data_IF_949793639116
#
_entry.id   IF_949793639116
#
_cell.length_a   1.000
_cell.length_b   1.000
_cell.length_c   1.000
_cell.angle_alpha   90.00
_cell.angle_beta   90.00
_cell.angle_gamma   90.00
#
_symmetry.space_group_name_H-M   'P 1'
#
loop_
_entity.id
_entity.type
_entity.pdbx_description
1 polymer ?
#
# COMPACT_ATOMS: atom_id res chain seq x y z
N UNK A 1 -15.32 -3.63 25.80
CA UNK A 1 -16.58 -2.95 25.01
C UNK A 1 -15.31 -1.97 23.42
N UNK A 2 -15.08 -1.51 24.01
CA UNK A 2 -14.00 -0.09 23.34
C UNK A 2 -13.45 -0.96 22.30
N UNK A 3 -12.39 -1.85 22.33
CA UNK A 3 -11.72 -2.25 21.12
C UNK A 3 -12.49 -3.33 20.46
N UNK A 4 -13.54 -3.47 20.52
CA UNK A 4 -14.31 -4.32 19.53
C UNK A 4 -14.91 -3.40 18.32
N UNK A 5 -14.77 -2.08 18.70
CA UNK A 5 -15.18 -0.83 17.88
C UNK A 5 -14.87 -1.02 16.66
N UNK A 6 -13.16 -1.05 16.35
CA UNK A 6 -12.11 -0.66 15.46
C UNK A 6 -11.76 -1.97 15.14
N UNK A 7 -12.57 -3.31 15.22
CA UNK A 7 -12.63 -4.67 13.87
C UNK A 7 -13.86 -4.37 13.14
N UNK A 8 -14.67 -3.37 13.32
CA UNK A 8 -15.80 -3.78 12.50
C UNK A 8 -15.43 -2.67 10.96
N UNK A 9 -15.80 -3.29 10.12
CA UNK A 9 -16.13 -2.47 8.86
C UNK A 9 -16.31 -1.07 8.67
N UNK A 10 -15.15 -0.35 7.54
CA UNK A 10 -16.17 0.67 7.29
C UNK A 10 -17.00 1.37 7.25
N UNK A 11 -18.15 0.34 6.78
CA UNK A 11 -19.63 0.50 6.18
C UNK A 11 -20.59 0.18 7.05
N UNK A 12 -20.12 -0.73 8.58
CA UNK A 12 -20.74 -0.78 9.64
C UNK A 12 -20.36 0.44 11.01
N UNK A 13 -19.01 0.67 10.65
CA UNK A 13 -18.91 2.03 11.70
C UNK A 13 -19.52 3.50 11.11
N UNK A 14 -19.34 3.41 9.65
CA UNK A 14 -20.30 4.84 9.14
C UNK A 14 -21.63 4.27 9.86
N UNK A 15 -22.52 3.16 8.84
CA UNK A 15 -23.83 3.49 9.79
C UNK A 15 -24.06 3.54 11.42
N UNK A 16 -23.12 2.97 11.87
CA UNK A 16 -23.53 3.21 13.87
C UNK A 16 -23.07 4.54 14.12
N UNK A 17 -22.32 5.11 13.35
CA UNK A 17 -22.18 6.88 14.12
C UNK A 17 -22.96 7.52 13.53
N UNK A 18 -23.80 7.24 11.95
CA UNK A 18 -24.91 8.10 11.17
C UNK A 18 -26.36 8.13 12.31
N UNK A 19 -26.13 6.53 12.63
CA UNK A 19 -27.88 5.97 13.59
C UNK A 19 -27.21 6.56 14.85
N UNK A 20 -26.00 6.92 15.64
CA UNK A 20 -25.89 7.65 17.01
C UNK A 20 -26.02 6.18 17.78
N UNK A 21 -25.42 5.23 17.49
CA UNK A 21 -25.27 4.13 18.59
C UNK A 21 -23.82 4.19 18.74
N UNK A 22 -23.24 4.48 18.04
CA UNK A 22 -21.38 5.15 18.53
C UNK A 22 -21.52 6.46 18.56
N UNK A 23 -20.23 7.14 19.42
CA UNK A 23 -19.86 8.43 18.89
C UNK A 23 -18.68 8.18 18.04
N UNK A 24 -18.05 9.26 17.66
CA UNK A 24 -16.97 9.61 17.10
C UNK A 24 -15.54 9.62 18.14
N UNK A 25 -16.40 10.34 19.54
CA UNK A 25 -15.04 10.17 20.45
C UNK A 25 -15.03 9.23 21.34
N UNK A 26 -15.87 7.85 20.96
CA UNK A 26 -15.82 6.20 21.65
C UNK A 26 -15.05 6.23 20.01
N UNK A 27 -15.05 6.49 18.84
CA UNK A 27 -13.99 5.42 18.16
C UNK A 27 -12.49 6.21 18.75
N UNK A 28 -12.53 7.33 19.20
CA UNK A 28 -11.28 7.87 19.03
C UNK A 28 -10.15 7.49 20.24
N UNK A 29 -11.22 7.65 20.98
CA UNK A 29 -10.72 6.62 22.43
C UNK A 29 -10.24 6.05 22.65
N UNK A 30 -10.76 4.80 21.58
CA UNK A 30 -10.50 3.35 21.16
C UNK A 30 -9.31 2.99 20.48
N UNK A 31 -8.89 3.91 19.66
CA UNK A 31 -8.02 4.55 19.09
C UNK A 31 -6.67 4.99 19.73
N UNK A 32 -6.91 5.77 20.28
CA UNK A 32 -5.83 5.88 21.70
C UNK A 32 -5.22 4.59 22.69
N UNK A 33 -6.68 4.33 22.91
CA UNK A 33 -5.87 3.20 23.60
C UNK A 33 -5.22 2.17 22.92
N UNK A 34 -5.81 1.97 22.14
CA UNK A 34 -5.42 0.57 20.86
C UNK A 34 -3.49 1.11 20.86
N UNK A 35 -3.63 2.28 20.31
CA UNK A 35 -2.24 3.04 20.10
C UNK A 35 -1.51 2.89 21.45
N UNK A 36 -2.17 2.95 22.25
CA UNK A 36 -0.96 3.08 23.48
C UNK A 36 -0.43 1.76 23.98
N UNK A 37 -1.36 0.83 23.63
CA UNK A 37 -1.04 -0.74 24.12
C UNK A 37 -0.44 -1.26 23.00
N UNK A 38 -0.25 -1.32 21.60
CA UNK A 38 0.38 -1.94 20.49
C UNK A 38 1.35 -1.05 20.10
N UNK A 39 1.60 0.18 20.04
CA UNK A 39 2.68 1.00 19.32
C UNK A 39 4.49 0.86 19.84
N UNK A 40 3.88 0.45 21.49
CA UNK A 40 5.59 0.46 21.39
C UNK A 40 6.12 -0.92 20.68
N UNK A 41 4.97 -1.96 20.48
CA UNK A 41 5.55 -3.54 20.21
C UNK A 41 5.58 -3.35 18.83
N UNK A 42 4.40 -2.39 18.17
CA UNK A 42 4.40 -2.60 16.23
C UNK A 42 5.22 -1.25 15.66
N UNK A 43 5.04 -0.53 16.44
CA UNK A 43 5.89 0.93 15.64
C UNK A 43 5.45 1.15 14.53
N UNK A 44 4.00 1.74 14.48
CA UNK A 44 3.64 1.90 12.72
C UNK A 44 3.54 3.06 12.65
N UNK A 45 3.37 4.26 14.02
CA UNK A 45 3.70 6.14 13.60
C UNK A 45 4.94 5.87 13.92
N UNK A 46 5.14 7.33 13.32
CA UNK A 46 6.23 8.46 12.81
C UNK A 46 5.61 9.43 13.64
N UNK A 47 4.22 9.83 14.07
CA UNK A 47 3.95 11.07 14.70
C UNK A 47 2.30 10.31 14.91
N UNK A 48 2.20 10.62 16.08
CA UNK A 48 0.80 10.46 16.58
C UNK A 48 -0.02 11.58 17.60
N UNK A 49 -1.19 12.00 17.76
CA UNK A 49 -1.43 13.19 18.39
C UNK A 49 -2.57 12.81 18.64
N UNK A 50 -2.90 12.32 19.66
CA UNK A 50 -4.29 11.94 20.57
C UNK A 50 -4.84 13.33 21.05
N UNK A 51 -3.85 14.50 21.09
CA UNK A 51 -5.35 15.78 21.65
C UNK A 51 -5.78 16.22 20.00
N UNK A 52 -5.09 16.20 19.17
CA UNK A 52 -6.05 16.71 17.53
C UNK A 52 -6.96 15.81 17.46
N UNK A 53 -6.46 14.09 17.72
CA UNK A 53 -7.47 13.18 17.30
C UNK A 53 -9.13 13.70 17.94
N UNK A 54 -9.26 13.86 19.39
CA UNK A 54 -9.85 14.36 20.31
C UNK A 54 -10.84 15.75 19.88
N UNK A 55 -9.99 16.62 19.55
CA UNK A 55 -10.09 17.64 18.59
C UNK A 55 -11.51 17.42 17.39
N UNK A 56 -10.66 16.65 16.26
CA UNK A 56 -11.72 16.44 15.15
C UNK A 56 -12.62 15.60 15.40
N UNK A 57 -12.89 14.58 16.51
CA UNK A 57 -13.78 13.37 17.14
C UNK A 57 -15.03 14.66 17.70
N UNK A 58 -14.75 15.81 18.35
CA UNK A 58 -15.76 16.78 19.16
C UNK A 58 -16.22 17.27 17.70
N UNK A 59 -15.52 17.90 16.65
CA UNK A 59 -15.64 18.50 15.38
C UNK A 59 -17.02 17.30 14.76
N UNK A 60 -16.86 16.61 14.15
CA UNK A 60 -17.33 15.10 13.66
C UNK A 60 -18.60 15.07 14.56
N UNK A 61 -18.76 15.01 15.67
CA UNK A 61 -19.82 14.52 16.75
C UNK A 61 -20.95 15.71 16.24
N UNK A 62 -20.33 16.94 16.44
CA UNK A 62 -20.74 18.12 16.24
C UNK A 62 -21.71 18.46 14.75
N UNK A 63 -20.94 17.80 13.74
CA UNK A 63 -21.95 17.51 12.12
C UNK A 63 -22.87 16.52 12.72
N UNK A 64 -22.79 15.71 12.78
CA UNK A 64 -24.06 14.60 13.35
C UNK A 64 -24.92 15.24 13.92
N UNK A 65 -24.75 15.64 15.13
CA UNK A 65 -25.45 16.53 15.99
C UNK A 65 -26.89 17.15 15.12
N UNK A 66 -26.31 18.14 14.06
CA UNK A 66 -27.04 19.38 12.86
C UNK A 66 -27.14 18.53 11.83
N UNK A 67 -27.05 17.02 11.57
CA UNK A 67 -27.76 16.36 10.81
C UNK A 67 -26.71 16.46 9.66
N UNK A 68 -25.71 16.40 9.70
CA UNK A 68 -24.65 16.92 8.16
C UNK A 68 -23.91 15.86 8.26
N UNK A 69 -24.26 14.78 6.91
CA UNK A 69 -23.98 13.38 6.42
C UNK A 69 -22.36 14.24 5.32
N UNK A 70 -21.10 13.93 5.73
CA UNK A 70 -19.64 14.62 4.70
C UNK A 70 -19.24 13.23 3.85
N UNK A 71 -19.87 12.39 4.31
CA UNK A 71 -19.73 10.89 3.77
C UNK A 71 -18.96 10.11 4.26
N UNK A 72 -19.00 8.50 3.63
CA UNK A 72 -18.33 7.12 4.31
C UNK A 72 -17.30 7.33 5.43
N UNK A 73 -16.07 8.26 5.24
CA UNK A 73 -15.44 8.33 5.97
C UNK A 73 -15.23 9.65 7.26
N UNK A 74 -16.57 9.75 7.39
CA UNK A 74 -16.70 10.75 8.21
C UNK A 74 -16.63 9.94 10.13
N UNK A 75 -15.51 10.71 10.65
CA UNK A 75 -15.09 10.54 12.17
C UNK A 75 -14.85 9.14 12.48
N UNK A 76 -14.18 8.66 10.69
CA UNK A 76 -13.41 7.29 10.50
C UNK A 76 -12.24 7.35 10.91
N UNK A 77 -11.07 6.77 11.52
CA UNK A 77 -9.82 6.86 11.42
C UNK A 77 -9.03 6.63 9.86
N UNK A 78 -8.30 7.27 9.90
CA UNK A 78 -7.29 7.34 8.41
C UNK A 78 -5.85 7.84 8.87
N UNK A 79 -5.56 6.58 8.82
CA UNK A 79 -3.61 6.87 8.47
C UNK A 79 -2.84 7.15 7.57
N UNK A 80 -1.81 8.27 7.62
CA UNK A 80 -0.78 8.81 6.26
C UNK A 80 0.58 8.68 6.49
N UNK A 81 0.80 7.95 5.16
CA UNK A 81 2.33 8.06 5.12
C UNK A 81 3.29 9.07 5.32
N UNK A 82 4.14 8.98 6.47
CA UNK A 82 4.82 10.40 6.23
C UNK A 82 5.78 10.69 4.67
N UNK A 83 5.27 10.91 4.13
CA UNK A 83 5.88 11.55 2.18
C UNK A 83 4.59 12.50 2.06
N UNK A 84 3.12 12.42 2.57
CA UNK A 84 2.61 13.19 2.54
C UNK A 84 2.43 14.20 3.43
N UNK A 85 1.83 15.40 2.77
CA UNK A 85 1.47 16.84 3.84
C UNK A 85 0.27 16.42 4.66
N UNK A 86 0.02 17.33 5.60
CA UNK A 86 -1.03 16.72 6.67
C UNK A 86 -0.97 17.89 7.49
N UNK A 87 -1.97 18.47 7.72
CA UNK A 87 -2.01 19.98 8.77
C UNK A 87 -1.80 19.66 9.93
N UNK A 88 -1.01 20.45 10.88
CA UNK A 88 -1.01 19.89 12.64
C UNK A 88 0.24 19.29 12.43
N UNK A 89 0.71 18.17 11.59
CA UNK A 89 2.46 17.27 11.34
C UNK A 89 3.23 17.93 10.33
N UNK A 90 4.68 17.71 10.84
CA UNK A 90 5.68 18.08 10.12
C UNK A 90 5.93 16.95 8.95
N UNK A 91 6.33 17.18 7.80
CA UNK A 91 6.87 16.26 7.18
C UNK A 91 8.44 15.72 7.11
N UNK A 92 8.48 14.36 7.53
CA UNK A 92 10.23 13.53 7.60
C UNK A 92 10.52 13.31 6.78
N UNK A 93 9.72 12.42 5.95
CA UNK A 93 10.17 11.68 4.96
C UNK A 93 11.10 10.51 5.39
N UNK A 94 10.51 10.06 6.36
CA UNK A 94 11.95 8.39 7.12
C UNK A 94 13.44 9.39 7.40
N UNK A 95 13.50 10.93 7.23
CA UNK A 95 14.67 11.22 7.53
C UNK A 95 15.06 11.89 8.89
N UNK A 96 16.00 12.53 9.44
CA UNK A 96 15.93 12.57 10.67
C UNK A 96 15.70 13.89 11.22
N UNK A 97 15.77 14.67 9.97
CA UNK A 97 15.47 16.04 10.50
C UNK A 97 14.19 16.44 9.13
N UNK A 98 13.41 17.20 10.17
CA UNK A 98 11.77 17.57 8.69
C UNK A 98 12.47 18.13 7.71
N UNK A 99 11.41 17.72 7.01
CA UNK A 99 11.18 18.32 5.86
C UNK A 99 10.35 20.63 6.00
N UNK A 100 11.03 21.39 4.43
CA UNK A 100 10.53 22.32 4.31
C UNK A 100 9.12 22.33 4.51
N UNK A 101 8.75 23.40 5.26
CA UNK A 101 7.15 23.57 5.30
C UNK A 101 6.53 23.52 4.33
N UNK A 102 6.80 24.18 3.11
CA UNK A 102 5.88 23.38 1.72
C UNK A 102 5.61 22.46 1.69
N UNK A 103 6.08 21.15 2.80
CA UNK A 103 6.15 19.93 2.02
C UNK A 103 4.57 19.22 3.02
N UNK A 104 4.27 20.38 3.93
CA UNK A 104 3.07 20.29 5.16
C UNK A 104 1.95 20.45 4.56
N UNK A 105 1.42 20.91 3.22
CA UNK A 105 0.66 21.00 2.55
C UNK A 105 -0.16 20.36 1.70
N UNK A 106 -1.54 19.98 2.63
CA UNK A 106 -2.05 18.80 1.89
C UNK A 106 -2.52 18.98 0.38
N UNK A 107 -2.57 18.12 -0.52
CA UNK A 107 -2.73 17.47 -1.59
C UNK A 107 -4.50 17.02 -1.48
N UNK A 108 -4.66 17.25 -2.82
CA UNK A 108 -6.28 16.19 -2.81
C UNK A 108 -6.30 15.21 -2.68
N UNK A 109 -5.31 14.09 -2.44
CA UNK A 109 -5.67 12.53 -1.73
C UNK A 109 -5.94 13.02 -0.15
N UNK A 110 -5.10 13.18 0.37
CA UNK A 110 -5.19 13.85 1.83
C UNK A 110 -6.86 14.50 1.72
N UNK A 111 -6.67 15.56 0.95
CA UNK A 111 -8.23 16.65 0.96
C UNK A 111 -9.56 15.76 0.41
N UNK A 112 -9.72 14.63 0.27
CA UNK A 112 -10.56 14.03 -0.15
C UNK A 112 -11.11 12.89 1.20
N UNK A 113 -10.41 12.79 2.44
CA UNK A 113 -10.96 12.70 3.54
C UNK A 113 -10.83 13.26 4.38
N UNK A 114 -10.71 14.56 4.51
CA UNK A 114 -10.68 15.95 5.43
C UNK A 114 -11.74 16.63 5.25
N UNK A 115 -12.07 16.84 3.52
CA UNK A 115 -13.73 17.03 3.46
C UNK A 115 -14.72 16.15 3.96
N UNK A 116 -14.52 15.17 3.88
CA UNK A 116 -15.23 14.00 5.14
C UNK A 116 -15.48 14.31 6.48
N UNK A 117 -14.47 14.88 7.45
CA UNK A 117 -14.22 15.04 8.59
C UNK A 117 -13.57 13.55 8.76
N UNK A 118 -12.89 13.27 8.20
CA UNK A 118 -12.07 12.23 9.09
C UNK A 118 -11.28 12.35 9.77
N UNK A 119 -10.79 11.41 11.24
CA UNK A 119 -9.54 11.19 11.82
C UNK A 119 -8.04 11.37 11.42
N UNK A 120 -7.66 11.88 10.87
CA UNK A 120 -6.52 12.06 10.51
C UNK A 120 -5.17 12.76 11.53
N UNK A 121 -5.15 11.54 12.31
CA UNK A 121 -4.64 11.92 13.43
C UNK A 121 -2.87 11.20 13.43
N UNK A 122 -2.82 11.13 12.52
CA UNK A 122 -1.04 10.18 12.66
C UNK A 122 -0.64 10.08 11.43
N UNK A 123 0.62 10.32 11.25
CA UNK A 123 1.68 9.55 10.15
C UNK A 123 2.01 8.90 10.52
N UNK A 124 1.59 7.87 9.59
CA UNK A 124 3.05 6.44 9.94
C UNK A 124 4.28 6.13 9.05
N UNK A 125 4.67 5.30 9.47
CA UNK A 125 6.43 5.08 9.19
C UNK A 125 6.47 4.86 7.67
N UNK A 126 7.57 5.53 7.22
CA UNK A 126 8.06 5.24 5.39
C UNK A 126 10.12 4.86 5.54
N UNK A 127 10.02 4.38 4.51
CA UNK A 127 11.09 4.26 4.24
C UNK A 127 11.94 5.61 4.12
N UNK A 128 13.20 5.89 4.13
CA UNK A 128 13.71 6.83 4.32
C UNK A 128 13.53 7.63 2.57
N UNK A 129 12.77 9.23 2.25
CA UNK A 129 12.76 9.12 0.50
C UNK A 129 11.83 7.79 0.11
N UNK A 130 11.78 7.35 0.75
CA UNK A 130 10.52 5.64 -0.53
C UNK A 130 11.30 5.28 -0.61
N UNK A 131 12.79 5.17 -0.43
CA UNK A 131 13.88 4.29 -1.37
C UNK A 131 14.20 3.49 -0.45
N UNK A 132 12.85 2.74 -0.64
CA UNK A 132 13.28 1.04 -0.61
C UNK A 132 12.26 -0.07 -0.46
N UNK A 133 12.11 -1.40 -0.28
CA UNK A 133 10.98 -2.50 -0.60
C UNK A 133 11.12 -2.86 1.08
N UNK A 134 12.05 -3.01 1.51
CA UNK A 134 11.61 -3.95 2.88
C UNK A 134 11.23 -3.29 4.37
N UNK A 135 10.77 -1.72 4.17
CA UNK A 135 10.34 -1.07 5.24
C UNK A 135 11.20 -0.91 6.79
N UNK A 136 12.38 -1.00 6.45
CA UNK A 136 13.53 -0.51 7.30
C UNK A 136 13.50 0.93 7.14
N UNK A 137 14.23 1.58 8.36
CA UNK A 137 14.61 2.87 8.80
C UNK A 137 15.71 2.98 10.22
N UNK A 138 16.70 3.31 9.81
CA UNK A 138 17.39 3.63 10.52
C UNK A 138 17.47 4.64 11.92
N UNK A 139 16.90 5.38 11.51
CA UNK A 139 16.41 6.57 12.21
C UNK A 139 15.76 6.09 13.41
N UNK A 140 14.78 5.52 13.22
CA UNK A 140 13.25 5.34 14.24
C UNK A 140 12.80 3.93 13.94
N UNK A 141 13.84 2.91 13.50
CA UNK A 141 13.66 1.46 13.62
C UNK A 141 12.32 0.92 12.70
N UNK A 142 12.51 0.16 12.61
CA UNK A 142 11.32 -0.18 11.31
C UNK A 142 10.16 -0.83 11.89
N UNK A 143 8.82 -0.74 11.52
CA UNK A 143 7.74 -1.09 12.16
C UNK A 143 7.59 -2.80 12.08
N UNK A 144 7.30 -3.27 13.22
CA UNK A 144 7.28 -4.79 13.01
C UNK A 144 6.34 -5.67 12.10
N UNK A 145 6.30 -6.50 11.74
CA UNK A 145 5.55 -7.42 10.98
C UNK A 145 4.42 -8.19 12.00
N UNK A 146 3.47 -7.53 12.26
CA UNK A 146 2.28 -8.38 13.48
C UNK A 146 2.34 -9.67 13.19
N UNK A 147 2.69 -10.56 11.84
CA UNK A 147 2.58 -12.21 11.87
C UNK A 147 3.27 -12.78 12.21
N UNK A 148 5.04 -12.21 12.63
CA UNK A 148 5.68 -13.14 13.37
C UNK A 148 5.86 -13.11 15.16
N UNK A 149 5.11 -13.15 16.39
CA UNK A 149 5.34 -13.13 17.34
C UNK A 149 6.86 -13.37 18.27
N UNK A 150 7.64 -14.00 17.57
CA UNK A 150 8.93 -14.38 17.94
C UNK A 150 10.03 -13.67 17.18
N UNK A 151 10.09 -13.39 16.41
CA UNK A 151 11.02 -12.96 15.50
C UNK A 151 10.87 -11.50 14.54
N UNK A 152 11.69 -10.61 14.66
CA UNK A 152 11.12 -9.35 14.28
C UNK A 152 11.21 -9.09 12.86
N UNK A 153 10.15 -9.71 11.86
CA UNK A 153 10.47 -9.24 10.76
C UNK A 153 9.92 -8.29 9.89
N UNK A 154 10.63 -7.49 9.27
CA UNK A 154 10.16 -6.14 8.22
C UNK A 154 8.85 -6.45 7.84
N UNK A 155 8.07 -5.10 7.29
CA UNK A 155 6.69 -4.85 7.21
C UNK A 155 6.46 -5.27 5.58
N UNK A 156 7.49 -4.58 5.16
CA UNK A 156 7.39 -3.83 3.51
C UNK A 156 7.51 -2.73 3.88
N UNK A 157 7.86 -2.17 2.39
CA UNK A 157 8.08 -0.75 2.28
C UNK A 157 7.91 -0.10 1.14
N UNK A 158 7.74 0.99 0.96
CA UNK A 158 8.53 2.12 1.52
C UNK A 158 6.98 2.33 2.68
N UNK A 159 5.69 2.12 2.34
CA UNK A 159 4.88 2.53 3.40
C UNK A 159 4.46 1.23 4.13
N UNK A 160 5.48 1.64 5.19
CA UNK A 160 5.85 0.49 6.02
C UNK A 160 4.69 0.71 7.45
N UNK A 161 4.48 1.80 7.79
CA UNK A 161 3.60 1.94 9.05
C UNK A 161 2.45 1.48 8.41
N UNK A 162 2.14 1.47 6.94
CA UNK A 162 0.94 1.81 6.65
C UNK A 162 -0.25 0.12 6.90
N UNK A 163 0.37 -0.77 6.44
CA UNK A 163 -0.46 -1.96 6.92
C UNK A 163 -0.55 -2.44 8.31
N UNK A 164 0.47 -2.32 8.71
CA UNK A 164 0.68 -2.41 10.36
C UNK A 164 -0.42 -1.46 10.88
N UNK A 165 -0.42 -0.11 10.62
CA UNK A 165 -1.57 0.77 10.98
C UNK A 165 -3.20 0.19 11.15
N UNK A 166 -3.07 -0.98 9.84
CA UNK A 166 -4.74 -1.68 9.97
C UNK A 166 -4.86 -2.65 10.68
N UNK A 167 -3.39 -3.61 10.97
CA UNK A 167 -3.42 -4.74 11.99
C UNK A 167 -3.58 -4.00 13.32
N UNK A 168 -2.82 -3.09 13.43
CA UNK A 168 -3.07 -2.11 14.57
C UNK A 168 -4.46 -2.01 14.76
N UNK A 169 -5.17 -2.05 14.19
CA UNK A 169 -6.85 -1.41 14.46
C UNK A 169 -6.61 0.22 14.74
N UNK A 170 -5.44 0.93 14.52
CA UNK A 170 -5.52 2.28 14.78
C UNK A 170 -6.13 3.26 13.45
N UNK A 171 -6.82 2.31 12.29
CA UNK A 171 -6.91 3.00 11.00
C UNK A 171 -7.72 2.03 10.46
N UNK A 172 -9.02 2.48 9.59
CA UNK A 172 -9.66 1.34 9.14
C UNK A 172 -9.12 1.66 7.37
N UNK A 173 -8.50 2.80 6.85
CA UNK A 173 -8.27 2.81 5.92
C UNK A 173 -6.78 3.56 6.24
N UNK A 174 -5.30 3.20 4.59
CA UNK A 174 -4.35 4.18 5.05
C UNK A 174 -3.56 4.83 3.91
N UNK A 175 -3.26 5.66 3.86
CA UNK A 175 -2.62 6.42 2.70
C UNK A 175 -1.32 6.03 2.70
N UNK A 176 -1.41 5.36 1.21
CA UNK A 176 0.33 5.53 0.94
C UNK A 176 1.11 5.63 -0.44
N UNK A 177 1.83 5.46 -0.65
CA UNK A 177 2.28 5.81 -2.31
C UNK A 177 3.06 4.41 -2.66
N UNK A 178 2.86 4.53 -3.82
CA UNK A 178 3.93 3.14 -4.92
C UNK A 178 4.40 3.39 -6.30
N UNK A 179 6.19 3.32 -6.19
CA UNK A 179 6.42 3.76 -7.49
C UNK A 179 6.91 2.45 -7.55
N UNK A 180 7.28 1.15 -6.92
CA UNK A 180 7.94 0.34 -7.09
C UNK A 180 7.29 -1.31 -6.81
N UNK A 181 6.12 -0.94 -5.98
CA UNK A 181 5.59 -1.80 -4.93
C UNK A 181 5.08 -0.97 -3.53
N UNK A 182 5.40 0.00 -3.53
CA UNK A 182 5.62 0.66 -2.15
C UNK A 182 4.35 1.02 -0.95
N UNK A 183 2.75 -0.02 -2.21
CA UNK A 183 1.74 -0.43 -1.62
C UNK A 183 0.97 -1.69 -1.34
N UNK A 184 1.50 -2.34 -2.58
CA UNK A 184 1.10 -4.15 -2.61
C UNK A 184 2.00 -4.94 -1.84
N UNK A 185 3.10 -4.30 -1.63
CA UNK A 185 4.58 -5.40 -0.82
C UNK A 185 4.30 -4.89 1.02
N UNK A 186 3.96 -4.04 1.17
CA UNK A 186 3.29 -3.93 2.76
C UNK A 186 1.99 -4.49 2.93
N UNK A 187 1.17 -4.15 1.69
CA UNK A 187 -0.35 -5.07 2.33
C UNK A 187 0.07 -6.39 1.98
N UNK A 188 1.29 -7.18 0.75
CA UNK A 188 0.80 -8.12 0.95
C UNK A 188 1.70 -9.14 2.13
N UNK A 189 2.96 -8.47 2.72
CA UNK A 189 3.66 -9.04 4.00
C UNK A 189 2.31 -8.73 5.31
N UNK A 190 1.29 -7.68 5.53
CA UNK A 190 0.81 -7.45 6.59
C UNK A 190 -0.65 -8.44 6.66
N UNK A 191 -0.88 -8.64 5.01
CA UNK A 191 -1.98 -9.53 5.25
C UNK A 191 -3.68 -8.12 5.16
N UNK A 192 -3.15 -7.56 4.81
CA UNK A 192 -4.39 -5.99 4.18
C UNK A 192 -3.91 -6.36 2.37
N UNK A 193 -5.24 -5.47 2.17
CA UNK A 193 -5.96 -5.40 0.56
C UNK A 193 -4.88 -3.85 0.36
N UNK A 194 -3.81 -3.92 -0.73
CA UNK A 194 -3.32 -2.59 -1.31
C UNK A 194 -3.53 -2.49 -2.81
N UNK A 195 -4.12 -1.03 -2.84
CA UNK A 195 -4.47 -0.87 -4.14
C UNK A 195 -3.15 0.25 -5.14
N UNK A 196 -2.80 -0.20 -6.06
CA UNK A 196 -1.90 0.89 -7.13
C UNK A 196 -2.87 1.27 -7.96
N UNK A 197 -2.84 2.49 -8.10
CA UNK A 197 -3.84 3.38 -9.55
C UNK A 197 -2.95 3.34 -10.43
N UNK A 198 -3.01 3.51 -11.87
CA UNK A 198 -2.49 4.01 -12.53
C UNK A 198 -1.95 5.39 -12.95
N UNK A 199 -0.58 5.43 -13.17
CA UNK A 199 0.00 6.60 -13.05
C UNK A 199 -0.54 8.18 -13.66
N UNK A 200 -0.64 9.21 -12.69
CA UNK A 200 -1.92 10.43 -13.50
C UNK A 200 -2.96 9.99 -13.10
N UNK A 201 -3.31 8.88 -12.45
CA UNK A 201 -5.04 8.49 -12.34
C UNK A 201 -5.30 9.59 -10.97
N UNK A 202 -4.56 9.80 -10.08
CA UNK A 202 -4.85 10.25 -8.86
C UNK A 202 -3.72 11.50 -8.94
N UNK A 203 -3.73 12.61 -8.26
CA UNK A 203 -2.51 13.65 -8.26
C UNK A 203 -1.74 13.50 -7.05
N UNK A 204 -0.46 13.24 -7.46
CA UNK A 204 0.91 13.53 -6.57
C UNK A 204 0.82 14.86 -6.14
N UNK A 205 0.59 15.51 -5.79
CA UNK A 205 0.30 16.97 -5.07
C UNK A 205 -0.04 17.19 -3.72
N UNK A 206 1.19 17.28 -2.65
CA UNK A 206 0.72 17.70 -1.88
C UNK A 206 1.61 16.01 -1.52
N UNK A 207 2.19 15.04 -1.87
CA UNK A 207 2.97 14.09 -1.85
C UNK A 207 4.17 13.93 -1.99
N UNK A 208 5.59 13.78 -1.38
CA UNK A 208 6.99 14.07 -1.75
C UNK A 208 7.39 13.00 -2.77
N UNK A 209 7.54 13.34 -3.98
CA UNK A 209 7.91 12.40 -4.87
C UNK A 209 9.35 11.82 -4.79
N UNK A 210 9.40 10.38 -4.94
CA UNK A 210 10.77 9.60 -4.92
C UNK A 210 11.21 9.88 -6.74
N UNK A 211 10.02 9.58 -7.30
CA UNK A 211 10.01 9.54 -9.24
C UNK A 211 8.86 10.07 -9.60
N UNK A 212 9.36 11.04 -10.08
CA UNK A 212 8.04 12.08 -10.91
C UNK A 212 7.38 11.15 -11.91
N UNK A 213 8.26 10.08 -12.51
CA UNK A 213 7.54 9.26 -14.01
C UNK A 213 7.06 8.11 -13.17
N UNK A 214 7.22 7.80 -12.16
CA UNK A 214 6.61 6.65 -11.19
C UNK A 214 6.05 6.39 -10.28
N UNK A 215 5.66 7.41 -9.62
CA UNK A 215 4.47 7.03 -8.41
C UNK A 215 3.37 7.74 -8.32
N UNK A 216 2.81 6.97 -7.85
CA UNK A 216 1.33 6.67 -7.84
C UNK A 216 0.91 6.92 -6.12
N UNK A 217 0.00 7.84 -5.70
CA UNK A 217 -0.56 7.71 -4.41
C UNK A 217 -1.55 5.65 -4.62
N UNK A 218 -2.18 5.91 -3.31
CA UNK A 218 -2.67 4.24 -3.16
C UNK A 218 -2.86 3.87 -1.88
N UNK A 219 -3.87 2.93 -1.74
CA UNK A 219 -4.61 2.64 -0.55
C UNK A 219 -4.86 1.71 0.27
N UNK A 220 -4.52 1.78 1.05
CA UNK A 220 -4.18 0.08 1.80
C UNK A 220 -5.75 0.02 2.85
N UNK A 221 -6.43 -0.57 2.88
CA UNK A 221 -7.12 -1.44 3.74
C UNK A 221 -7.35 -2.89 4.39
N UNK A 222 -8.08 -2.95 5.14
CA UNK A 222 -8.80 -5.02 5.48
C UNK A 222 -9.11 -5.39 4.69
N UNK A 223 -9.45 -4.87 4.34
CA UNK A 223 -10.70 -5.65 2.77
C UNK A 223 -11.02 -4.74 1.79
N UNK A 224 -11.14 -5.56 0.43
CA UNK A 224 -11.47 -4.51 -0.93
C UNK A 224 -12.81 -3.55 -0.03
N UNK A 225 -13.74 -4.28 0.62
CA UNK A 225 -15.19 -3.64 0.49
C UNK A 225 -14.87 -2.42 1.58
N UNK A 226 -13.84 -2.39 2.46
CA UNK A 226 -13.36 -1.09 2.95
C UNK A 226 -12.71 0.06 2.01
N UNK A 227 -12.32 -0.65 1.19
CA UNK A 227 -11.44 -0.37 -0.14
C UNK A 227 -12.31 0.40 -1.03
N UNK A 228 -13.18 0.48 -1.20
CA UNK A 228 -14.13 0.78 -2.09
C UNK A 228 -15.01 2.13 -1.76
N UNK A 229 -15.20 2.33 -0.82
CA UNK A 229 -15.37 3.99 -0.31
C UNK A 229 -14.80 4.76 -0.46
N UNK A 230 -13.34 4.24 0.00
CA UNK A 230 -11.79 5.47 -0.17
C UNK A 230 -11.40 5.69 -1.98
N UNK A 231 -11.75 4.41 -2.31
CA UNK A 231 -11.65 4.43 -4.29
C UNK A 231 -12.41 5.47 -4.61
N UNK A 232 -13.82 6.02 -3.93
CA UNK A 232 -14.59 6.75 -4.37
C UNK A 232 -14.79 8.03 -4.33
N UNK A 233 -13.78 8.06 -3.25
CA UNK A 233 -13.93 9.47 -2.57
C UNK A 233 -12.77 10.47 -3.42
N UNK A 234 -11.67 9.35 -3.30
CA UNK A 234 -10.52 10.14 -3.97
C UNK A 234 -10.47 10.00 -5.86
N UNK A 235 -11.46 9.13 -6.23
CA UNK A 235 -12.03 9.04 -7.37
C UNK A 235 -13.03 10.06 -8.22
N UNK A 236 -13.61 10.57 -7.05
CA UNK A 236 -14.49 11.65 -7.39
C UNK A 236 -15.83 10.82 -7.76
N UNK A 237 -15.73 9.57 -7.82
CA UNK A 237 -17.35 8.40 -8.31
C UNK A 237 -18.30 9.54 -8.64
N UNK A 238 -19.47 9.33 -8.55
CA UNK A 238 -21.05 9.45 -8.86
C UNK A 238 -21.51 8.73 -7.46
N UNK A 239 -22.29 8.95 -6.82
CA UNK A 239 -23.18 8.49 -5.71
C UNK A 239 -24.04 6.88 -6.60
N UNK A 240 -24.06 6.46 -5.93
CA UNK A 240 -23.90 5.03 -6.30
C UNK A 240 -23.22 3.80 -6.88
N UNK A 241 -22.36 4.28 -7.45
CA UNK A 241 -21.34 3.85 -8.05
C UNK A 241 -20.49 2.25 -7.01
N UNK A 242 -20.43 2.71 -5.61
CA UNK A 242 -20.45 1.48 -4.54
C UNK A 242 -20.74 0.44 -4.57
N UNK A 243 -22.04 0.52 -4.77
CA UNK A 243 -23.41 -0.27 -5.13
C UNK A 243 -23.25 -1.04 -6.44
N UNK A 244 -22.30 -1.04 -7.66
CA UNK A 244 -22.07 -1.87 -8.41
C UNK A 244 -21.10 -2.63 -8.49
N UNK A 245 -20.18 -1.81 -7.80
CA UNK A 245 -18.71 -2.55 -7.48
C UNK A 245 -18.98 -3.80 -6.88
N UNK A 246 -20.14 -3.67 -6.00
CA UNK A 246 -20.02 -4.69 -5.11
C UNK A 246 -21.09 -6.25 -5.70
N UNK A 247 -21.42 -5.30 -7.50
CA UNK A 247 -22.31 -7.06 -7.98
C UNK A 247 -21.58 -7.53 -8.58
N UNK A 248 -20.31 -7.36 -8.66
CA UNK A 248 -19.55 -8.27 -9.39
C UNK A 248 -19.62 -10.02 -9.24
N UNK A 249 -19.78 -10.40 -10.66
CA UNK A 249 -19.95 -12.05 -10.81
C UNK A 249 -18.70 -12.34 -11.18
N UNK A 250 -18.31 -13.86 -11.13
CA UNK A 250 -16.93 -14.52 -11.88
C UNK A 250 -17.15 -15.48 -12.45
N UNK A 251 -18.62 -15.77 -12.72
CA UNK A 251 -18.44 -16.68 -14.11
C UNK A 251 -18.41 -15.53 -15.39
N UNK A 252 -17.42 -16.55 -16.07
CA UNK A 252 -17.23 -16.09 -17.67
C UNK A 252 -15.57 -15.16 -17.02
N UNK A 253 -15.10 -14.44 -15.87
CA UNK A 253 -14.35 -13.73 -15.77
C UNK A 253 -12.78 -14.68 -16.54
N UNK A 254 -12.19 -13.84 -17.16
CA UNK A 254 -10.82 -14.59 -17.63
C UNK A 254 -9.56 -13.48 -17.11
N UNK A 255 -8.95 -14.71 -16.55
CA UNK A 255 -7.84 -14.17 -15.62
C UNK A 255 -6.51 -14.78 -16.41
N UNK A 256 -5.60 -13.91 -16.47
CA UNK A 256 -4.26 -14.08 -17.36
C UNK A 256 -3.33 -14.49 -16.38
N UNK A 257 -2.90 -16.03 -16.47
CA UNK A 257 -1.55 -16.31 -15.36
C UNK A 257 0.14 -16.41 -16.00
N UNK A 258 0.41 -15.55 -15.52
CA UNK A 258 1.61 -15.26 -15.74
C UNK A 258 2.74 -15.67 -15.18
N UNK A 259 3.44 -16.85 -15.50
CA UNK A 259 4.33 -18.18 -14.53
C UNK A 259 6.03 -17.19 -14.96
N UNK A 260 6.41 -16.57 -15.72
CA UNK A 260 7.99 -16.50 -15.77
C UNK A 260 7.63 -14.46 -15.81
N UNK A 261 9.05 -13.99 -14.98
CA UNK A 261 9.33 -14.30 -13.93
C UNK A 261 8.75 -14.44 -12.68
N UNK A 262 7.36 -14.41 -12.71
CA UNK A 262 6.51 -14.31 -10.83
C UNK A 262 6.79 -15.28 -10.05
N UNK A 263 6.79 -16.43 -10.76
CA UNK A 263 6.44 -17.70 -9.53
C UNK A 263 8.00 -18.03 -9.80
N UNK A 264 9.08 -17.37 -9.96
CA UNK A 264 10.47 -18.24 -9.68
C UNK A 264 11.01 -17.82 -8.87
N UNK A 265 11.69 -18.77 -7.92
CA UNK A 265 12.58 -18.89 -6.88
C UNK A 265 11.53 -18.32 -5.52
N UNK A 266 10.08 -18.39 -5.60
CA UNK A 266 9.32 -18.20 -4.34
C UNK A 266 9.43 -19.02 -3.30
N UNK A 267 9.89 -17.97 -2.05
CA UNK A 267 9.89 -18.81 -0.83
C UNK A 267 8.96 -20.06 -0.14
N UNK A 268 8.96 -21.30 -0.01
CA UNK A 268 8.22 -22.19 0.51
C UNK A 268 6.79 -21.89 1.00
N UNK A 269 5.57 -22.03 0.07
CA UNK A 269 4.17 -21.45 0.61
C UNK A 269 4.30 -20.61 -0.46
N UNK A 270 4.65 -20.06 -0.95
CA UNK A 270 4.11 -18.54 -1.48
C UNK A 270 3.29 -19.34 -3.29
N UNK A 271 3.90 -19.36 -3.45
CA UNK A 271 3.65 -20.30 -4.87
C UNK A 271 2.19 -21.09 -4.70
N UNK A 272 2.77 -21.91 -3.82
CA UNK A 272 1.63 -22.72 -3.30
C UNK A 272 0.36 -22.08 -3.18
N UNK A 273 0.27 -21.03 -1.96
CA UNK A 273 -0.49 -19.89 -1.62
C UNK A 273 -1.39 -19.84 -2.41
N UNK A 274 -1.02 -19.05 -3.70
CA UNK A 274 -1.39 -18.32 -4.97
C UNK A 274 -1.99 -19.58 -5.67
N UNK A 275 -1.22 -20.42 -5.71
CA UNK A 275 -1.93 -21.57 -6.78
C UNK A 275 -3.15 -22.03 -6.08
N UNK A 276 -3.18 -22.58 -4.81
CA UNK A 276 -4.74 -23.01 -4.43
C UNK A 276 -5.79 -21.87 -4.68
N UNK A 277 -5.26 -20.77 -4.28
CA UNK A 277 -6.36 -19.80 -4.61
C UNK A 277 -6.78 -19.60 -5.98
N UNK A 278 -6.08 -19.59 -6.92
CA UNK A 278 -6.36 -19.94 -8.64
C UNK A 278 -7.17 -21.20 -8.48
N UNK A 279 -6.76 -22.44 -8.27
CA UNK A 279 -8.21 -23.43 -8.00
C UNK A 279 -9.47 -22.89 -7.37
N UNK A 280 -9.60 -22.28 -6.88
CA UNK A 280 -10.54 -22.13 -5.51
C UNK A 280 -11.26 -21.31 -6.88
N UNK A 281 -10.78 -20.32 -7.92
CA UNK A 281 -11.34 -18.98 -8.20
C UNK A 281 -11.85 -19.70 -9.78
N UNK A 282 -11.23 -21.12 -10.34
CA UNK A 282 -11.14 -21.53 -11.00
C UNK A 282 -12.51 -22.85 -10.62
N UNK A 283 -12.76 -23.46 -9.73
CA UNK A 283 -13.79 -23.94 -9.41
C UNK A 283 -15.29 -23.03 -9.45
N UNK A 284 -14.91 -21.82 -8.92
CA UNK A 284 -15.94 -20.55 -8.82
C UNK A 284 -16.36 -19.97 -10.23
N UNK A 285 -15.75 -20.97 -11.13
CA UNK A 285 -16.41 -20.21 -12.64
C UNK A 285 -15.23 -19.09 -13.38
N UNK A 286 -14.59 -18.75 -12.70
CA UNK A 286 -12.98 -18.22 -13.68
C UNK A 286 -12.30 -18.85 -14.49
N UNK A 287 -12.08 -18.44 -15.75
CA UNK A 287 -10.99 -18.76 -16.91
C UNK A 287 -9.86 -18.35 -16.55
N UNK A 288 -9.01 -19.34 -16.19
CA UNK A 288 -7.55 -19.31 -16.00
C UNK A 288 -7.05 -19.25 -17.53
N UNK A 289 -6.17 -18.52 -18.16
CA UNK A 289 -5.91 -18.58 -19.50
C UNK A 289 -4.16 -18.27 -18.98
N UNK A 290 -3.41 -19.31 -19.51
CA UNK A 290 -1.96 -19.10 -19.74
C UNK A 290 -1.42 -17.83 -20.56
N UNK A 291 -0.57 -16.73 -20.25
CA UNK A 291 -0.41 -15.75 -20.62
C UNK A 291 1.16 -15.23 -20.55
N UNK A 292 1.65 -15.23 -21.78
CA UNK A 292 2.73 -15.01 -21.86
C UNK A 292 2.98 -13.26 -21.94
N UNK A 293 4.40 -12.40 -20.83
CA UNK A 293 4.28 -11.30 -20.89
C UNK A 293 5.79 -11.17 -21.08
N UNK A 294 6.42 -11.07 -22.15
CA UNK A 294 7.58 -10.79 -22.87
C UNK A 294 8.10 -9.24 -22.06
N UNK A 295 7.40 -8.46 -21.90
CA UNK A 295 8.22 -7.42 -21.20
C UNK A 295 8.72 -7.79 -19.52
N UNK A 296 8.50 -8.69 -19.33
CA UNK A 296 8.64 -8.62 -17.95
C UNK A 296 9.93 -9.27 -17.77
N UNK A 297 10.87 -9.44 -18.13
CA UNK A 297 11.75 -9.91 -17.66
C UNK A 297 13.18 -8.69 -18.18
N UNK A 298 12.56 -8.02 -19.71
CA UNK A 298 13.42 -6.61 -19.77
C UNK A 298 12.98 -5.57 -19.03
N UNK A 299 12.13 -5.49 -18.45
CA UNK A 299 11.34 -4.54 -17.20
C UNK A 299 12.14 -5.06 -15.78
N UNK A 300 12.75 -6.23 -15.39
CA UNK A 300 13.02 -6.44 -14.12
C UNK A 300 14.95 -6.01 -14.43
N UNK A 301 15.42 -6.03 -15.46
CA UNK A 301 16.92 -5.57 -15.61
C UNK A 301 16.85 -4.50 -15.84
N UNK A 302 16.00 -3.52 -16.24
CA UNK A 302 15.79 -2.47 -16.19
C UNK A 302 15.93 -1.84 -14.55
N UNK A 303 15.08 -2.79 -14.06
CA UNK A 303 15.01 -2.28 -12.79
C UNK A 303 15.96 -2.75 -11.77
N UNK A 304 16.79 -3.80 -11.99
CA UNK A 304 18.15 -3.78 -11.30
C UNK A 304 19.52 -3.02 -11.63
N UNK A 305 18.71 -1.88 -12.76
CA UNK A 305 19.82 -1.36 -13.12
C UNK A 305 19.78 0.19 -12.74
N UNK A 306 18.55 -0.10 -11.88
CA UNK A 306 18.21 1.47 -11.00
C UNK A 306 17.05 2.32 -11.77
N UNK A 307 16.46 1.36 -12.78
CA UNK A 307 15.41 1.95 -13.90
C UNK A 307 15.46 3.50 -14.26
N UNK A 308 14.15 4.40 -14.04
CA UNK A 308 14.23 5.72 -13.95
C UNK A 308 14.05 6.35 -12.51
N UNK A 309 13.92 5.65 -11.49
CA UNK A 309 13.29 6.53 -9.92
C UNK A 309 14.65 6.86 -9.32
N UNK A 310 15.81 5.84 -9.50
CA UNK A 310 17.42 6.02 -8.97
C UNK A 310 17.93 7.15 -9.41
N UNK A 311 18.15 7.90 -10.74
CA UNK A 311 18.63 8.94 -11.39
C UNK A 311 17.14 10.27 -10.84
N UNK A 312 16.17 10.15 -11.00
CA UNK A 312 15.71 10.87 -10.59
C UNK A 312 15.25 11.32 -9.07
N UNK A 313 15.16 10.17 -8.31
CA UNK A 313 15.66 10.59 -6.91
C UNK A 313 16.82 11.43 -6.60
N UNK A 314 18.34 10.93 -7.03
CA UNK A 314 19.21 11.58 -7.22
C UNK A 314 19.57 12.70 -7.78
N UNK A 315 18.66 13.41 -8.13
CA UNK A 315 18.52 14.58 -9.19
C UNK A 315 17.86 15.55 -7.87
N UNK A 316 16.81 14.64 -7.27
CA UNK A 316 15.57 15.55 -6.13
C UNK A 316 16.82 15.81 -5.11
N UNK A 317 17.50 14.72 -4.79
CA UNK A 317 18.16 14.56 -2.98
C UNK A 317 19.31 15.65 -3.28
N UNK A 318 20.04 15.93 -4.78
CA UNK A 318 21.31 16.93 -5.00
C UNK A 318 20.90 17.76 -5.24
N UNK A 319 19.61 18.23 -5.53
CA UNK A 319 19.38 19.79 -5.85
C UNK A 319 18.60 20.47 -4.81
N UNK A 320 17.23 19.69 -4.22
CA UNK A 320 16.50 20.05 -2.97
C UNK A 320 16.88 19.71 -1.89
N UNK A 321 17.36 18.53 -1.58
CA UNK A 321 17.82 18.25 -0.24
C UNK A 321 19.26 17.76 -0.15
N UNK A 322 20.16 18.78 -0.73
CA UNK A 322 21.78 18.72 -0.33
C UNK A 322 21.99 18.62 0.82
N UNK A 323 21.67 19.36 1.75
CA UNK A 323 21.39 19.19 3.15
C UNK A 323 21.20 17.95 4.01
N UNK A 324 20.28 17.21 3.68
CA UNK A 324 19.89 15.22 3.76
C UNK A 324 20.66 14.52 3.39
N UNK A 325 21.27 14.68 2.31
CA UNK A 325 21.89 13.81 2.02
C UNK A 325 23.31 13.13 2.93
N UNK A 326 24.15 14.20 3.52
CA UNK A 326 25.12 13.43 5.11
C UNK A 326 24.41 12.75 5.45
N UNK A 327 23.24 13.09 6.04
CA UNK A 327 22.40 12.26 6.67
C UNK A 327 21.82 10.65 6.74
N UNK A 328 22.09 10.60 5.28
CA UNK A 328 20.75 9.59 4.75
C UNK A 328 21.51 8.06 5.12
N UNK A 329 20.84 7.10 5.16
CA UNK A 329 21.06 5.76 5.42
C UNK A 329 21.99 5.29 4.11
N UNK A 330 23.42 4.65 4.58
CA UNK A 330 24.01 4.18 3.37
C UNK A 330 23.42 3.36 2.62
N UNK A 331 22.45 2.25 2.88
CA UNK A 331 21.78 1.63 2.35
C UNK A 331 20.33 2.35 1.27
N UNK A 332 20.06 3.45 1.61
CA UNK A 332 18.94 4.17 0.77
C UNK A 332 20.08 5.29 -0.04
N UNK A 333 21.19 5.86 0.16
CA UNK A 333 22.11 6.41 -0.92
C UNK A 333 23.00 5.97 -1.37
N UNK A 334 23.93 4.67 -1.21
CA UNK A 334 24.71 4.36 -2.28
C UNK A 334 24.00 3.95 -3.08
N UNK A 335 22.55 3.12 -2.91
CA UNK A 335 21.92 2.95 -4.26
C UNK A 335 21.34 3.74 -5.16
N UNK A 336 21.10 4.45 -4.53
CA UNK A 336 20.61 6.10 -5.27
C UNK A 336 21.66 6.60 -6.10
N UNK A 337 23.36 6.67 -5.73
CA UNK A 337 24.63 7.50 -5.97
C UNK A 337 24.62 6.80 -6.81
N UNK A 338 24.71 5.18 -6.83
CA UNK A 338 25.60 4.35 -7.98
C UNK A 338 24.89 4.95 -9.27
N UNK A 339 23.31 5.13 -9.63
CA UNK A 339 22.69 5.32 -10.65
C UNK A 339 22.82 6.76 -10.66
N UNK A 340 23.53 7.57 -9.94
CA UNK A 340 23.30 9.41 -10.39
C UNK A 340 24.07 9.84 -11.42
N UNK A 341 24.97 9.40 -11.80
CA UNK A 341 25.47 10.03 -13.13
C UNK A 341 25.22 9.00 -14.34
N UNK A 342 24.44 8.82 -14.40
CA UNK A 342 23.71 8.49 -15.47
C UNK A 342 23.68 9.55 -16.65
N UNK A 343 23.95 9.44 -17.94
CA UNK A 343 23.76 10.08 -19.47
C UNK A 343 22.42 10.79 -19.25
N UNK A 344 22.25 11.82 -19.68
CA UNK A 344 21.01 12.39 -20.15
C UNK A 344 20.17 11.46 -20.96
N UNK A 345 20.86 10.93 -22.13
CA UNK A 345 20.39 10.15 -23.33
C UNK A 345 20.57 8.65 -22.92
N UNK A 346 21.00 8.23 -21.91
CA UNK A 346 20.51 7.29 -21.23
C UNK A 346 19.27 6.70 -20.76
N UNK A 347 19.16 8.05 -19.57
CA UNK A 347 17.91 8.00 -18.75
C UNK A 347 16.76 8.21 -20.14
N UNK A 348 17.15 9.35 -21.04
CA UNK A 348 15.92 9.05 -22.59
C UNK A 348 15.48 8.04 -23.28
N UNK A 349 16.24 7.31 -23.20
CA UNK A 349 16.37 5.26 -23.61
C UNK A 349 15.47 4.74 -23.03
N UNK A 350 15.83 4.82 -21.57
CA UNK A 350 15.23 4.14 -20.52
C UNK A 350 13.80 3.96 -20.46
N UNK A 351 13.28 5.75 -20.48
CA UNK A 351 12.06 6.21 -20.62
C UNK A 351 11.33 5.65 -21.63
N UNK A 352 12.22 5.94 -22.64
CA UNK A 352 11.34 5.21 -24.39
C UNK A 352 11.27 3.83 -24.40
N UNK A 353 12.02 3.09 -23.94
CA UNK A 353 11.55 1.64 -23.48
C UNK A 353 10.86 1.26 -23.04
N UNK A 354 10.46 1.89 -21.75
CA UNK A 354 9.36 2.03 -20.75
C UNK A 354 7.87 2.47 -21.42
N UNK A 355 8.08 3.29 -22.31
CA UNK A 355 6.13 3.82 -22.91
C UNK A 355 6.33 2.87 -23.84
N UNK A 356 7.40 2.25 -24.70
CA UNK A 356 6.84 0.79 -25.68
C UNK A 356 6.37 -0.31 -24.81
N UNK A 357 7.23 -0.97 -24.02
CA UNK A 357 6.06 -1.95 -22.73
C UNK A 357 5.13 -1.88 -22.31
N UNK A 358 4.71 -0.46 -22.24
CA UNK A 358 3.50 0.18 -21.57
C UNK A 358 2.08 0.43 -22.57
N UNK A 359 2.98 0.20 -23.66
CA UNK A 359 1.97 -0.19 -25.12
C UNK A 359 1.34 -1.75 -25.59
N UNK A 360 2.96 -2.05 -25.72
CA UNK A 360 2.71 -3.60 -25.83
C UNK A 360 1.84 -4.37 -25.21
N UNK A 361 1.92 -3.78 -23.82
CA UNK A 361 1.63 -4.57 -22.64
C UNK A 361 -0.13 -4.16 -22.61
N UNK A 362 -0.81 -2.51 -22.99
CA UNK A 362 -2.21 -2.58 -23.00
C UNK A 362 -2.89 -3.22 -24.32
N UNK A 363 -2.23 -3.64 -25.29
CA UNK A 363 -2.72 -4.44 -26.82
C UNK A 363 -3.15 -5.96 -26.02
N UNK A 364 -1.68 -6.42 -25.55
CA UNK A 364 -1.50 -8.22 -25.03
C UNK A 364 -2.40 -8.42 -24.07
N UNK A 365 -3.34 -7.18 -23.06
CA UNK A 365 -4.38 -7.45 -22.29
C UNK A 365 -5.57 -7.17 -22.62
N UNK A 366 -5.62 -6.76 -23.99
CA UNK A 366 -7.27 -6.91 -24.78
C UNK A 366 -8.02 -8.67 -24.35
N UNK A 367 -8.99 -7.99 -24.03
CA UNK A 367 -9.81 -9.10 -23.98
C UNK A 367 -9.48 -10.41 -22.76
N UNK A 368 -8.74 -9.95 -21.88
CA UNK A 368 -8.44 -10.03 -20.55
C UNK A 368 -8.87 -9.11 -19.65
N UNK A 369 -10.02 -9.93 -18.44
CA UNK A 369 -9.99 -8.39 -17.25
C UNK A 369 -8.99 -8.67 -16.55
N UNK A 370 -7.94 -9.69 -16.31
CA UNK A 370 -6.86 -9.09 -15.11
C UNK A 370 -5.62 -9.91 -15.87
N UNK A 371 -4.78 -10.31 -14.90
CA UNK A 371 -3.81 -11.12 -14.78
C UNK A 371 -3.15 -11.07 -13.20
N UNK A 372 -2.61 -12.41 -13.03
CA UNK A 372 -2.31 -12.37 -11.71
C UNK A 372 -1.10 -13.26 -11.55
N UNK A 373 -0.49 -12.42 -10.77
CA UNK A 373 1.19 -12.86 -10.06
C UNK A 373 0.91 -13.07 -8.35
N UNK A 374 2.39 -13.80 -7.54
CA UNK A 374 2.15 -13.43 -6.19
C UNK A 374 2.60 -12.02 -6.22
N UNK A 375 2.05 -11.32 -5.22
CA UNK A 375 2.66 -10.02 -4.82
C UNK A 375 4.36 -9.99 -4.77
N UNK A 376 4.99 -10.77 -3.63
CA UNK A 376 6.25 -10.98 -3.33
C UNK A 376 6.61 -12.04 -3.86
N UNK A 377 7.77 -12.67 -4.52
CA UNK A 377 8.40 -14.22 -4.04
C UNK A 377 8.75 -14.74 -2.89
N UNK A 378 8.95 -13.90 -2.09
CA UNK A 378 10.08 -13.70 -0.74
C UNK A 378 9.03 -14.07 0.20
N UNK A 379 9.54 -15.14 1.65
CA UNK A 379 8.92 -14.59 2.87
C UNK A 379 9.49 -13.38 3.22
N UNK A 380 8.71 -12.67 4.46
CA UNK A 380 9.38 -11.31 4.82
C UNK A 380 10.39 -11.53 5.89
N UNK A 381 11.76 -11.16 5.07
CA UNK A 381 12.79 -11.15 5.69
C UNK A 381 12.59 -11.20 7.78
N UNK A 382 13.78 -11.33 8.29
CA UNK A 382 14.03 -10.76 9.63
C UNK A 382 15.01 -9.39 9.37
N UNK A 383 15.10 -8.72 10.57
CA UNK A 383 15.73 -7.54 10.74
C UNK A 383 17.49 -7.79 10.73
N UNK A 384 17.81 -9.08 11.11
CA UNK A 384 18.95 -9.38 11.44
C UNK A 384 19.65 -9.91 9.58
N UNK A 385 18.84 -10.65 8.85
CA UNK A 385 19.16 -10.93 7.89
C UNK A 385 18.81 -9.80 6.72
N UNK A 386 18.66 -8.48 7.29
CA UNK A 386 18.84 -7.47 6.32
C UNK A 386 19.64 -6.06 6.81
N UNK A 387 20.40 -6.71 8.26
CA UNK A 387 21.31 -5.57 9.19
C UNK A 387 22.56 -5.45 8.01
N UNK A 388 23.14 -6.04 7.38
CA UNK A 388 24.16 -6.02 6.51
C UNK A 388 23.55 -5.41 5.29
N UNK A 389 24.36 -4.64 4.47
CA UNK A 389 24.08 -3.96 2.84
C UNK A 389 24.06 -5.00 1.94
N UNK A 390 24.77 -6.49 2.11
CA UNK A 390 24.51 -7.54 0.98
C UNK A 390 23.33 -7.82 0.85
N UNK A 391 22.97 -8.22 2.47
CA UNK A 391 21.54 -8.89 2.94
C UNK A 391 20.60 -8.08 2.76
N UNK A 392 20.32 -6.63 2.71
CA UNK A 392 19.46 -5.77 2.51
C UNK A 392 19.18 -5.63 1.08
N UNK A 393 20.13 -5.62 0.21
CA UNK A 393 20.39 -5.43 -1.70
C UNK A 393 19.65 -7.09 -1.69
N UNK A 394 20.19 -7.74 -1.38
CA UNK A 394 19.58 -9.46 -1.95
C UNK A 394 17.99 -9.46 -1.73
N UNK A 395 17.61 -9.10 -0.55
CA UNK A 395 16.51 -9.18 0.21
C UNK A 395 15.25 -8.31 -0.81
N UNK A 396 16.26 -6.91 -1.08
CA UNK A 396 15.34 -6.01 -1.73
C UNK A 396 14.89 -5.67 -2.79
N UNK A 397 16.08 -6.73 -3.88
CA UNK A 397 16.08 -7.10 -5.18
C UNK A 397 14.70 -8.01 -4.82
N UNK A 398 14.78 -9.04 -4.34
CA UNK A 398 13.71 -10.55 -4.85
C UNK A 398 12.22 -10.36 -4.46
N UNK A 399 12.42 -9.10 -3.22
CA UNK A 399 11.12 -8.93 -2.67
C UNK A 399 10.52 -7.75 -4.06
N UNK A 400 10.77 -7.17 -4.41
CA UNK A 400 10.71 -6.01 -5.02
C UNK A 400 10.14 -6.54 -6.56
N UNK A 401 10.60 -7.56 -6.84
CA UNK A 401 10.75 -8.24 -8.26
C UNK A 401 9.54 -7.97 -8.87
N UNK A 402 8.55 -8.13 -8.35
CA UNK A 402 7.02 -8.92 -9.00
C UNK A 402 6.55 -7.46 -9.10
N UNK A 403 6.14 -6.74 -7.78
CA UNK A 403 5.62 -5.55 -7.90
C UNK A 403 6.34 -4.28 -8.70
N UNK A 404 7.41 -4.57 -8.71
CA UNK A 404 8.41 -3.33 -9.82
C UNK A 404 7.99 -3.47 -10.82
N UNK A 405 8.28 -4.65 -11.90
CA UNK A 405 8.00 -5.16 -13.13
C UNK A 405 6.42 -4.27 -13.78
N UNK A 406 5.29 -4.77 -12.33
CA UNK A 406 4.41 -4.19 -13.40
C UNK A 406 3.86 -2.64 -13.16
N UNK A 407 4.91 -2.11 -12.02
CA UNK A 407 4.83 -0.26 -12.08
C UNK A 407 5.59 0.08 -13.20
N UNK A 408 6.59 -0.68 -13.71
CA UNK A 408 7.29 -0.11 -14.99
C UNK A 408 6.71 -0.62 -16.22
N UNK A 409 5.27 -1.30 -16.21
CA UNK A 409 4.41 -1.57 -17.50
C UNK A 409 3.25 -0.78 -17.07
N UNK A 410 3.01 0.18 -15.93
CA UNK A 410 1.91 1.10 -15.48
C UNK A 410 0.91 0.64 -15.71
N UNK A 411 0.29 -0.80 -15.01
CA UNK A 411 -0.54 -1.45 -14.99
C UNK A 411 -1.53 -0.96 -13.94
N UNK A 412 -2.77 -0.76 -13.67
CA UNK A 412 -2.96 -0.63 -12.36
C UNK A 412 -2.62 -1.94 -11.51
N UNK A 413 -2.75 -1.90 -10.35
CA UNK A 413 -2.60 -3.17 -9.59
C UNK A 413 -3.34 -3.44 -8.35
N UNK A 414 -4.11 -4.60 -7.66
CA UNK A 414 -4.60 -4.66 -6.05
C UNK A 414 -3.81 -5.83 -5.67
N UNK A 415 -3.12 -5.83 -4.54
CA UNK A 415 -3.12 -7.29 -3.27
C UNK A 415 -4.05 -7.50 -2.82
N UNK A 416 -4.38 -8.86 -2.76
CA UNK A 416 -5.34 -9.59 -1.79
C UNK A 416 -4.21 -10.66 -1.04
N UNK A 417 -4.88 -10.90 0.10
CA UNK A 417 -3.82 -11.45 1.35
C UNK A 417 -5.04 -13.19 1.07
N UNK A 418 -3.76 -14.04 0.57
CA UNK A 418 -5.00 -15.65 0.36
C UNK A 418 -4.94 -16.81 0.81
N UNK A 419 -3.17 -16.75 1.51
CA UNK A 419 -2.41 -17.80 2.17
C UNK A 419 -1.29 -17.60 3.45
N UNK A 420 -0.84 -17.95 4.02
CA UNK A 420 0.44 -17.83 4.57
C UNK A 420 1.50 -18.59 4.19
N UNK A 421 2.65 -18.15 4.22
CA UNK A 421 3.86 -19.12 3.41
C UNK A 421 4.41 -20.29 4.77
N UNK A 422 5.45 -20.56 4.39
CA UNK A 422 5.85 -21.60 5.12
C UNK A 422 5.87 -21.34 6.73
N UNK A 423 6.29 -19.57 6.79
CA UNK A 423 6.95 -19.21 7.67
C UNK A 423 6.00 -18.52 8.80
N UNK A 424 4.40 -18.96 8.04
CA UNK A 424 3.26 -18.02 9.06
C UNK A 424 3.01 -16.71 8.10
N UNK A 425 4.04 -16.06 7.45
CA UNK A 425 3.67 -14.72 6.79
C UNK A 425 2.66 -14.85 5.81
N UNK A 426 2.05 -13.62 5.60
CA UNK A 426 0.87 -13.50 4.59
C UNK A 426 1.09 -13.36 3.27
N UNK A 427 0.19 -14.13 2.33
CA UNK A 427 0.99 -14.35 0.88
C UNK A 427 0.05 -13.53 0.40
N UNK A 428 0.36 -12.46 -0.90
CA UNK A 428 -0.51 -11.69 -1.29
C UNK A 428 -0.68 -12.08 -2.72
N UNK A 429 -1.68 -12.58 -3.73
CA UNK A 429 -2.33 -12.62 -4.73
C UNK A 429 -2.45 -11.18 -5.37
N UNK A 430 -1.62 -10.83 -6.63
CA UNK A 430 -1.30 -9.73 -6.73
C UNK A 430 -2.74 -10.01 -8.35
N UNK A 431 -3.38 -9.13 -8.64
CA UNK A 431 -4.30 -8.90 -9.39
C UNK A 431 -3.91 -7.52 -10.79
N UNK A 432 -3.71 -7.44 -11.38
CA UNK A 432 -3.42 -6.45 -12.48
C UNK A 432 -4.12 -6.44 -13.53
N UNK A 433 -4.41 -4.81 -14.03
CA UNK A 433 -5.37 -4.74 -15.21
C UNK A 433 -4.68 -3.76 -15.75
N UNK A 434 -4.96 -3.56 -16.77
CA UNK A 434 -4.99 -2.58 -17.88
C UNK A 434 -5.10 -1.30 -17.51
N UNK A 435 -4.02 -0.15 -17.78
CA UNK A 435 -3.93 1.48 -17.42
C UNK A 435 -5.53 1.70 -17.46
N UNK A 436 -5.80 2.65 -16.68
CA UNK A 436 -7.20 3.08 -16.67
C UNK A 436 -8.51 2.27 -16.06
N UNK A 437 -8.15 0.84 -15.75
CA UNK A 437 -9.36 -0.33 -15.69
C UNK A 437 -9.83 -0.24 -13.98
N UNK A 438 -9.02 0.77 -13.09
CA UNK A 438 -9.21 0.66 -12.28
C UNK A 438 -10.38 0.01 -11.15
N UNK A 439 -11.67 0.78 -12.31
CA UNK A 439 -12.96 0.39 -11.56
C UNK A 439 -13.56 -0.78 -11.78
N UNK A 440 -12.85 -1.32 -12.97
CA UNK A 440 -13.23 -2.82 -13.03
C UNK A 440 -12.51 -4.27 -12.30
N UNK A 441 -11.38 -3.54 -11.89
CA UNK A 441 -10.29 -4.38 -11.09
C UNK A 441 -10.78 -3.89 -9.51
N UNK A 442 -10.90 -2.83 -9.17
CA UNK A 442 -11.70 -3.13 -7.87
C UNK A 442 -12.86 -3.82 -7.88
N UNK A 443 -13.92 -3.67 -8.59
CA UNK A 443 -14.79 -4.66 -8.67
C UNK A 443 -14.67 -5.98 -8.33
N UNK A 444 -13.67 -6.61 -9.64
CA UNK A 444 -13.64 -7.81 -9.90
C UNK A 444 -12.82 -8.47 -8.33
N UNK A 445 -11.49 -7.50 -7.99
CA UNK A 445 -11.18 -8.03 -6.29
C UNK A 445 -12.06 -8.24 -5.09
N UNK A 446 -13.33 -7.43 -5.40
CA UNK A 446 -14.15 -7.60 -4.71
C UNK A 446 -15.30 -8.90 -4.87
N UNK A 447 -15.32 -9.25 -5.85
CA UNK A 447 -15.94 -10.43 -6.23
C UNK A 447 -15.09 -11.48 -5.69
N UNK A 448 -13.38 -11.62 -5.84
CA UNK A 448 -12.53 -12.36 -5.74
C UNK A 448 -12.91 -12.45 -4.27
N UNK A 449 -12.50 -11.33 -3.65
CA UNK A 449 -12.52 -11.16 -2.29
C UNK A 449 -14.23 -12.10 -1.01
N UNK A 450 -14.88 -12.06 -1.98
CA UNK A 450 -16.05 -12.90 -1.69
C UNK A 450 -16.42 -14.55 -1.93
N UNK A 451 -15.64 -14.79 -2.75
CA UNK A 451 -15.22 -16.19 -3.54
C UNK A 451 -14.26 -16.83 -1.99
N UNK A 452 -13.07 -15.88 -2.05
CA UNK A 452 -11.79 -16.80 -0.99
C UNK A 452 -11.99 -16.43 0.63
N UNK A 453 -12.59 -15.72 0.20
CA UNK A 453 -12.49 -14.99 1.84
C UNK A 453 -11.63 -13.60 2.40
N UNK A 454 -12.38 -12.83 3.31
CA UNK A 454 -11.65 -11.67 3.75
C UNK A 454 -10.31 -12.64 4.39
N UNK A 455 -9.03 -11.74 4.40
CA UNK A 455 -8.12 -12.16 5.53
C UNK A 455 -8.11 -12.40 6.91
N UNK A 456 -9.15 -11.94 7.36
CA UNK A 456 -9.49 -12.29 8.69
C UNK A 456 -10.17 -13.65 8.55
N UNK A 457 -10.69 -14.05 7.69
CA UNK A 457 -11.44 -15.45 7.37
C UNK A 457 -10.49 -16.01 7.15
N UNK A 458 -9.27 -16.08 6.50
CA UNK A 458 -8.39 -17.28 6.00
C UNK A 458 -7.34 -17.27 6.23
N UNK A 459 -6.78 -16.07 6.98
CA UNK A 459 -5.42 -15.90 7.74
C UNK A 459 -5.54 -15.90 9.38
N UNK A 460 -6.67 -15.73 9.82
CA UNK A 460 -7.01 -15.25 11.07
C UNK A 460 -6.77 -14.09 11.60
N UNK A 461 -6.18 -13.64 12.90
CA UNK A 461 -5.61 -12.48 13.51
C UNK A 461 -4.24 -12.00 13.83
N UNK A 462 -3.53 -11.80 13.73
CA UNK A 462 -1.87 -11.48 13.74
C UNK A 462 -1.70 -11.84 14.68
N UNK A 463 -0.85 -12.83 15.45
CA UNK A 463 -0.09 -13.05 16.68
C UNK A 463 0.03 -11.79 17.58
N UNK A 464 0.61 -10.85 17.67
CA UNK A 464 0.59 -9.67 17.81
C UNK A 464 -0.06 -8.76 18.36
N UNK A 465 -1.61 -9.27 17.62
CA UNK A 465 -2.30 -8.33 17.91
C UNK A 465 -3.37 -8.52 19.09
N UNK A 466 -3.28 -10.15 18.39
CA UNK A 466 -4.28 -10.98 19.40
C UNK A 466 -4.67 -10.84 20.46
N UNK A 467 -2.79 -10.85 21.21
CA UNK A 467 -2.82 -11.01 22.48
C UNK A 467 -2.98 -9.42 23.52
N UNK A 468 -3.44 -8.53 22.42
CA UNK A 468 -3.70 -6.93 23.32
C UNK A 468 -5.16 -6.80 23.30
#
# INVERSE_FOLDING_TARGET
MTAAILDRSVAVLAEQLRSRRITTKMVAGAMVERHAALEPQLNAYRGFDADLLRRQACAADALFEVGTDLGPFQGLPVSVKDLYGLAGFRTWAGTPKPLPETYEREGPVVGAFRRQAALLAGKTHTVEFAFGGLGTNRHYGAPRNPWDATRHRVSGGSSSGAGVSLCQGTAVLALGSDTTGSVRMPASWTGTVGLKVSRGRWSCDGLLAQSETLDTPGLLARTVDDLVPAFAAVDGAPTGWTAELRRGELAGVRLGVVARPFFEACSPGVAEGVQAALVELERAGVELIDLALPEAEPAFELWCQGHLSAPEAYATLTSRFGDWVPTLDPNVWTRVRTFGELPASEYIERRRRVLAWMSSVDARLLGIDAFVTPTIAITAPTLEEVAELDGYRRHNVSASRNAAILSLLDVCAITLPVALDGAGIPVGLQLAARRGRERDLVCLAAAIERCLGTARQRLGTPPLVASA
#
